data_IF_606229634155
#
_entry.id   IF_606229634155
#
_cell.length_a   1.000
_cell.length_b   1.000
_cell.length_c   1.000
_cell.angle_alpha   90.00
_cell.angle_beta   90.00
_cell.angle_gamma   90.00
#
_symmetry.space_group_name_H-M   'P 1'
#
loop_
_entity.id
_entity.type
_entity.pdbx_description
1 polymer ?
#
# COMPACT_ATOMS: atom_id res chain seq x y z
N UNK A 1 23.85 -19.58 -11.06
CA UNK A 1 22.45 -18.79 -11.69
C UNK A 1 23.06 -17.43 -12.40
N UNK A 2 22.65 -17.11 -13.84
CA UNK A 2 23.18 -16.38 -14.41
C UNK A 2 22.65 -15.50 -14.31
N UNK A 3 23.59 -14.22 -14.42
CA UNK A 3 23.26 -12.82 -13.80
C UNK A 3 21.97 -12.43 -14.98
N UNK A 4 21.05 -11.64 -15.12
CA UNK A 4 19.97 -11.44 -15.70
C UNK A 4 20.03 -9.60 -16.51
N UNK A 5 19.77 -9.32 -17.71
CA UNK A 5 20.24 -8.12 -18.26
C UNK A 5 18.89 -7.34 -18.08
N UNK A 6 17.66 -8.11 -18.10
CA UNK A 6 16.71 -7.54 -18.51
C UNK A 6 15.78 -8.71 -17.90
N UNK A 7 14.23 -8.14 -17.82
CA UNK A 7 13.26 -9.11 -17.60
C UNK A 7 12.15 -9.74 -19.07
N UNK A 8 13.19 -9.13 -20.10
CA UNK A 8 12.86 -9.56 -21.70
C UNK A 8 13.76 -10.57 -22.72
N UNK A 9 14.61 -11.13 -21.38
CA UNK A 9 15.80 -11.57 -22.03
C UNK A 9 15.41 -12.80 -22.82
N UNK A 10 14.49 -13.43 -22.29
CA UNK A 10 13.67 -14.42 -22.72
C UNK A 10 14.77 -15.89 -22.10
N UNK A 11 15.36 -15.76 -20.86
CA UNK A 11 15.66 -16.57 -20.23
C UNK A 11 15.25 -17.19 -18.99
N UNK A 12 15.05 -18.02 -18.94
CA UNK A 12 14.10 -18.99 -17.69
C UNK A 12 13.82 -18.13 -16.28
N UNK A 13 14.94 -17.37 -15.90
CA UNK A 13 15.21 -16.13 -14.59
C UNK A 13 14.16 -15.15 -14.76
N UNK A 14 14.79 -14.46 -16.25
CA UNK A 14 14.19 -13.18 -16.34
C UNK A 14 12.62 -13.59 -16.31
N UNK A 15 11.73 -14.74 -16.95
CA UNK A 15 10.53 -14.99 -17.20
C UNK A 15 9.66 -15.35 -15.59
N UNK A 16 10.87 -15.68 -14.80
CA UNK A 16 10.23 -15.83 -13.78
C UNK A 16 9.98 -14.12 -12.90
N UNK A 17 11.07 -13.65 -12.80
CA UNK A 17 11.22 -11.89 -12.58
C UNK A 17 10.77 -11.59 -12.76
N UNK A 18 9.91 -11.58 -14.17
CA UNK A 18 9.02 -10.63 -14.47
C UNK A 18 7.40 -10.51 -14.10
N UNK A 19 7.08 -12.21 -13.84
CA UNK A 19 5.84 -12.68 -13.18
C UNK A 19 5.71 -12.33 -11.77
N UNK A 20 7.12 -12.69 -10.92
CA UNK A 20 6.48 -12.44 -9.43
C UNK A 20 6.79 -11.22 -9.01
N UNK A 21 7.53 -9.80 -9.89
CA UNK A 21 8.13 -8.77 -9.67
C UNK A 21 6.73 -7.91 -9.64
N UNK A 22 5.78 -7.87 -10.16
CA UNK A 22 4.58 -6.99 -10.17
C UNK A 22 3.73 -7.32 -8.43
N UNK A 23 3.80 -8.76 -8.35
CA UNK A 23 3.12 -9.12 -7.23
C UNK A 23 3.89 -8.90 -6.02
N UNK A 24 5.33 -9.36 -5.48
CA UNK A 24 6.50 -8.93 -4.63
C UNK A 24 5.83 -7.43 -4.38
N UNK A 25 6.12 -6.54 -5.45
CA UNK A 25 5.86 -5.11 -5.21
C UNK A 25 4.74 -4.77 -4.32
N UNK A 26 3.34 -5.27 -4.88
CA UNK A 26 2.02 -4.64 -4.70
C UNK A 26 1.63 -5.06 -3.19
N UNK A 27 2.40 -6.27 -3.08
CA UNK A 27 2.15 -6.95 -1.43
C UNK A 27 3.43 -6.09 -0.73
N UNK A 28 4.43 -6.05 -1.19
CA UNK A 28 5.29 -5.15 0.13
C UNK A 28 5.00 -3.56 0.50
N UNK A 29 4.16 -2.82 -0.79
CA UNK A 29 3.20 -1.41 -0.71
C UNK A 29 2.39 -2.17 0.09
N UNK A 30 1.20 -2.75 -0.15
CA UNK A 30 0.30 -2.82 0.82
C UNK A 30 0.30 -3.45 2.10
N UNK A 31 1.67 -3.84 2.28
CA UNK A 31 1.83 -4.62 3.86
C UNK A 31 1.94 -3.62 4.71
N UNK A 32 2.44 -2.06 4.64
CA UNK A 32 2.53 -0.80 5.53
C UNK A 32 1.91 0.71 4.68
N UNK A 33 1.80 1.26 5.27
CA UNK A 33 0.97 2.78 4.68
C UNK A 33 2.34 3.99 4.93
N UNK A 34 3.26 3.57 3.49
CA UNK A 34 4.41 4.25 2.99
C UNK A 34 4.08 5.55 2.69
N UNK A 35 4.79 6.41 3.69
CA UNK A 35 4.39 8.08 3.29
C UNK A 35 4.70 8.34 1.89
N UNK A 36 5.33 7.74 0.71
CA UNK A 36 5.51 7.96 -0.43
C UNK A 36 4.36 7.22 -1.08
N UNK A 37 3.56 6.11 -0.85
CA UNK A 37 2.72 5.81 -1.60
C UNK A 37 1.28 6.54 -1.33
N UNK A 38 1.42 7.39 -0.27
CA UNK A 38 -0.07 7.96 -0.56
C UNK A 38 -0.40 9.11 -1.87
N UNK A 39 -2.00 9.23 -2.09
CA UNK A 39 -2.45 10.67 -2.80
C UNK A 39 -3.70 10.81 -2.87
N UNK A 40 -4.46 11.70 -2.58
CA UNK A 40 -5.61 12.55 -2.19
C UNK A 40 -5.77 12.75 -3.98
N UNK A 41 -7.46 12.26 -4.14
CA UNK A 41 -7.77 12.44 -5.43
C UNK A 41 -9.14 12.79 -5.61
N UNK A 42 -10.25 13.63 -6.18
CA UNK A 42 -11.62 13.56 -6.19
C UNK A 42 -11.69 12.39 -7.07
N UNK A 43 -13.09 11.66 -6.79
CA UNK A 43 -13.34 10.68 -7.63
C UNK A 43 -14.88 11.19 -8.70
N UNK A 44 -14.39 10.07 -10.02
CA UNK A 44 -15.66 10.54 -11.00
C UNK A 44 -17.25 10.09 -10.14
N UNK A 45 -18.01 10.84 -10.54
CA UNK A 45 -19.44 10.27 -9.70
C UNK A 45 -20.07 9.64 -11.18
N UNK A 46 -20.12 8.11 -11.07
CA UNK A 46 -21.22 7.64 -12.14
C UNK A 46 -22.78 8.22 -12.24
N UNK A 47 -22.94 7.90 -13.50
CA UNK A 47 -24.64 8.59 -14.04
C UNK A 47 -25.46 7.52 -13.86
N UNK A 48 -24.84 6.26 -12.84
CA UNK A 48 -26.05 5.27 -12.35
C UNK A 48 -26.45 6.12 -11.14
N UNK A 49 -28.04 5.55 -10.76
CA UNK A 49 -28.08 5.80 -9.47
C UNK A 49 -28.07 4.44 -9.12
N UNK A 50 -27.79 4.42 -7.45
CA UNK A 50 -27.38 3.24 -6.64
C UNK A 50 -28.45 2.60 -6.70
N UNK A 51 -28.85 1.21 -6.54
CA UNK A 51 -29.68 0.51 -6.14
C UNK A 51 -30.37 0.52 -4.75
N UNK A 52 -29.38 1.19 -3.19
CA UNK A 52 -29.18 1.19 -1.97
C UNK A 52 -29.43 2.43 -1.82
N UNK A 53 -29.99 2.49 -0.45
CA UNK A 53 -29.98 3.68 0.53
C UNK A 53 -29.41 5.16 0.18
N UNK A 54 -28.03 5.15 -0.29
CA UNK A 54 -27.24 6.05 -1.01
C UNK A 54 -27.63 6.66 -2.53
N UNK A 55 -27.10 7.95 -2.41
CA UNK A 55 -27.97 8.61 -3.18
C UNK A 55 -27.42 8.73 -4.77
N UNK A 56 -25.39 8.43 -4.51
CA UNK A 56 -24.42 8.80 -5.64
C UNK A 56 -23.61 7.29 -4.88
N UNK A 57 -22.72 7.01 -6.39
CA UNK A 57 -21.96 6.50 -6.04
C UNK A 57 -20.30 6.62 -6.93
N UNK A 58 -19.54 6.61 -7.10
CA UNK A 58 -18.89 6.92 -7.41
C UNK A 58 -17.88 5.36 -7.75
N UNK A 59 -16.40 5.20 -9.14
CA UNK A 59 -15.89 4.33 -9.38
C UNK A 59 -14.41 4.66 -8.43
N UNK A 60 -14.29 3.53 -7.79
CA UNK A 60 -12.66 3.53 -6.88
C UNK A 60 -11.60 3.56 -7.87
N UNK A 61 -10.19 4.22 -7.69
CA UNK A 61 -9.07 4.02 -8.59
C UNK A 61 -8.55 2.69 -8.89
N UNK A 62 -7.95 2.82 -10.24
CA UNK A 62 -8.23 1.10 -10.52
C UNK A 62 -6.71 0.71 -9.95
N UNK A 63 -5.53 2.32 -10.03
CA UNK A 63 -4.22 1.65 -9.27
C UNK A 63 -4.10 1.84 -7.55
N UNK A 64 -5.31 1.66 -7.13
CA UNK A 64 -5.51 1.67 -5.45
C UNK A 64 -5.31 -0.03 -4.89
N UNK A 65 -4.43 0.84 -4.09
CA UNK A 65 -3.84 -1.27 -3.36
C UNK A 65 -4.70 -0.90 -1.88
N UNK A 66 -5.64 -2.02 -1.65
CA UNK A 66 -6.84 -2.72 -0.60
C UNK A 66 -7.16 -1.25 -0.75
N UNK A 67 -7.97 -1.11 0.80
CA UNK A 67 -9.15 -0.12 1.37
C UNK A 67 -8.80 1.47 1.14
N UNK A 68 -10.09 2.68 0.83
CA UNK A 68 -9.55 3.97 1.12
C UNK A 68 -8.90 4.19 2.21
N UNK A 69 -7.73 5.18 2.92
CA UNK A 69 -7.93 5.39 4.32
C UNK A 69 -8.83 6.37 4.65
N UNK A 70 -9.32 7.07 3.80
CA UNK A 70 -9.79 8.41 4.52
C UNK A 70 -11.00 8.53 3.45
N UNK A 71 -11.51 9.27 3.58
CA UNK A 71 -12.72 10.00 2.12
C UNK A 71 -13.68 11.38 3.38
N UNK A 72 -13.26 12.52 2.37
CA UNK A 72 -13.65 13.75 2.51
C UNK A 72 -14.45 14.03 1.27
N UNK A 73 -15.61 14.82 1.87
CA UNK A 73 -16.21 15.89 0.94
C UNK A 73 -15.92 17.08 0.41
N UNK A 74 -14.61 17.40 0.69
CA UNK A 74 -13.84 18.75 0.58
C UNK A 74 -12.02 18.01 -0.09
N UNK A 75 -11.41 19.23 -0.75
CA UNK A 75 -9.70 19.23 -0.69
C UNK A 75 -9.36 20.11 0.03
N UNK A 76 -10.03 20.75 1.27
CA UNK A 76 -9.78 21.94 2.28
C UNK A 76 -8.60 21.27 2.89
N UNK A 77 -7.80 22.43 3.57
CA UNK A 77 -6.93 22.01 4.75
C UNK A 77 -7.84 21.54 5.75
N UNK A 78 -7.95 20.63 6.71
CA UNK A 78 -8.74 19.78 7.98
C UNK A 78 -9.50 19.52 7.87
N UNK A 79 -10.65 19.30 6.33
CA UNK A 79 -11.79 18.73 6.31
C UNK A 79 -11.95 17.39 6.91
N UNK A 80 -13.30 17.48 7.59
CA UNK A 80 -14.17 16.41 8.33
C UNK A 80 -13.77 14.93 7.21
N UNK A 81 -13.46 13.49 7.72
CA UNK A 81 -13.23 12.51 7.20
C UNK A 81 -15.02 12.91 7.48
N UNK A 82 -15.36 11.35 6.36
CA UNK A 82 -16.49 11.25 5.75
C UNK A 82 -16.82 9.65 6.75
N UNK A 83 -17.57 9.62 6.98
CA UNK A 83 -18.28 8.38 7.97
C UNK A 83 -19.52 7.72 7.12
N UNK A 84 -20.32 8.61 7.08
CA UNK A 84 -21.38 7.67 6.12
C UNK A 84 -21.32 7.47 4.70
N UNK A 85 -20.76 6.37 4.58
CA UNK A 85 -20.79 5.66 3.46
C UNK A 85 -20.42 4.36 3.40
N UNK A 86 -20.73 3.44 2.34
CA UNK A 86 -20.42 1.98 2.26
C UNK A 86 -19.37 1.19 0.92
N UNK A 87 -18.36 0.51 1.39
CA UNK A 87 -17.87 0.18 -0.04
C UNK A 87 -18.47 -0.93 -0.33
N UNK A 88 -18.58 -1.36 -1.66
CA UNK A 88 -19.39 -2.39 -2.58
C UNK A 88 -18.77 -2.87 -3.86
N UNK A 89 -18.16 -3.98 -3.88
CA UNK A 89 -16.99 -4.34 -5.10
C UNK A 89 -15.70 -3.09 -5.37
N UNK A 90 -16.27 -2.60 -6.25
CA UNK A 90 -14.97 -1.47 -6.47
C UNK A 90 -15.49 0.05 -6.47
N UNK A 91 -16.52 0.14 -5.77
CA UNK A 91 -17.63 1.37 -5.83
C UNK A 91 -17.51 1.62 -4.49
N UNK A 92 -17.60 3.50 -4.12
CA UNK A 92 -17.74 3.97 -3.19
C UNK A 92 -19.62 4.50 -3.49
N UNK A 93 -20.30 4.54 -1.83
CA UNK A 93 -21.39 4.39 -2.29
C UNK A 93 -21.63 5.91 -0.94
N UNK A 94 -22.22 6.78 -1.28
CA UNK A 94 -22.40 7.83 -0.02
C UNK A 94 -23.88 8.53 -1.07
N UNK A 95 -23.87 9.66 0.08
CA UNK A 95 -24.83 11.13 0.05
C UNK A 95 -23.99 11.90 -0.23
N UNK A 96 -22.71 12.18 -0.40
CA UNK A 96 -22.43 13.77 -0.98
C UNK A 96 -21.59 13.70 -2.57
N UNK A 97 -22.13 14.83 -2.50
CA UNK A 97 -21.81 15.04 -4.41
C UNK A 97 -20.96 15.19 -4.67
N UNK A 98 -19.35 14.98 -4.01
CA UNK A 98 -18.16 15.53 -4.32
C UNK A 98 -17.53 14.69 -2.91
N UNK A 99 -16.50 13.66 -3.42
CA UNK A 99 -15.83 12.63 -2.76
C UNK A 99 -14.10 12.85 -3.14
N UNK A 100 -13.47 13.25 -2.33
CA UNK A 100 -12.23 12.88 -2.41
C UNK A 100 -11.74 11.44 -1.49
N UNK A 101 -11.17 10.97 -1.93
CA UNK A 101 -10.39 9.51 -1.44
C UNK A 101 -8.70 9.79 -0.98
N UNK A 102 -8.32 9.65 -0.05
CA UNK A 102 -6.81 9.35 0.11
C UNK A 102 -6.94 7.84 0.46
N UNK A 103 -5.49 7.44 -0.19
CA UNK A 103 -5.75 6.04 -0.51
C UNK A 103 -4.42 6.04 -0.63
N UNK A 104 -3.87 4.55 -0.56
CA UNK A 104 -2.13 3.70 -1.17
C UNK A 104 -2.55 3.30 -2.92
N UNK A 105 -1.70 4.14 -3.28
CA UNK A 105 -1.50 3.62 -5.12
C UNK A 105 -0.19 2.61 -5.20
N UNK A 106 -0.01 2.07 -6.48
CA UNK A 106 0.79 1.16 -6.51
C UNK A 106 1.84 2.83 -7.31
N UNK A 107 2.97 2.52 -6.65
CA UNK A 107 3.94 3.36 -7.14
C UNK A 107 5.12 2.98 -8.39
N UNK A 108 5.79 3.88 -9.03
CA UNK A 108 6.53 3.51 -10.00
C UNK A 108 7.77 3.63 -9.17
N UNK A 109 8.61 2.24 -9.78
CA UNK A 109 10.44 2.47 -9.25
C UNK A 109 11.15 3.43 -8.92
N UNK A 110 10.69 4.71 -9.67
CA UNK A 110 11.49 6.14 -9.82
C UNK A 110 10.93 7.34 -8.58
N UNK A 111 9.92 6.77 -7.67
CA UNK A 111 9.20 7.30 -6.73
C UNK A 111 9.60 6.62 -5.58
N UNK A 112 10.26 5.46 -5.53
CA UNK A 112 10.58 4.76 -3.94
C UNK A 112 11.81 4.71 -3.56
N UNK A 113 11.32 5.48 -2.41
CA UNK A 113 12.76 5.57 -1.06
C UNK A 113 13.99 4.43 -1.63
N UNK A 114 15.21 5.20 -1.09
CA UNK A 114 16.01 4.09 -1.43
C UNK A 114 16.10 2.48 0.07
N UNK A 115 15.39 3.11 1.28
CA UNK A 115 15.31 2.09 2.18
C UNK A 115 14.23 0.95 1.96
N UNK A 116 12.83 1.59 0.98
CA UNK A 116 11.89 0.51 0.46
C UNK A 116 12.20 0.09 -0.76
N UNK A 117 13.10 0.31 -1.66
CA UNK A 117 14.34 -0.39 -2.49
C UNK A 117 14.89 -1.58 -2.08
N UNK A 118 15.37 -1.39 -0.58
CA UNK A 118 16.23 -2.53 -0.20
C UNK A 118 15.85 -3.39 0.52
N UNK A 119 14.42 -2.94 1.06
CA UNK A 119 13.37 -3.87 1.47
C UNK A 119 12.89 -4.56 0.22
N UNK A 120 12.21 -4.23 -0.91
CA UNK A 120 11.34 -5.03 -1.82
C UNK A 120 13.12 -5.92 -2.41
N UNK A 121 14.32 -5.75 -3.17
CA UNK A 121 14.94 -6.15 -3.09
C UNK A 121 15.27 -7.84 -2.32
N UNK A 122 15.26 -7.62 -1.04
CA UNK A 122 15.57 -8.71 -0.16
C UNK A 122 14.00 -9.64 -0.22
N UNK A 123 12.96 -9.37 -0.39
CA UNK A 123 11.84 -9.61 -0.67
C UNK A 123 11.72 -10.42 -1.84
N UNK A 124 12.64 -9.69 -3.32
CA UNK A 124 12.75 -10.63 -4.30
C UNK A 124 13.24 -11.73 -4.06
N UNK A 125 14.76 -11.63 -3.33
CA UNK A 125 16.10 -12.93 -2.96
C UNK A 125 14.68 -13.78 -2.61
N UNK A 126 13.87 -13.75 -1.50
CA UNK A 126 13.44 -14.65 -0.68
C UNK A 126 12.32 -15.63 -1.70
N UNK A 127 11.74 -15.03 -2.42
CA UNK A 127 10.85 -15.28 -3.10
C UNK A 127 11.52 -16.34 -4.36
N UNK A 128 12.52 -15.55 -4.98
CA UNK A 128 13.59 -16.12 -6.16
C UNK A 128 14.01 -17.38 -5.64
N UNK A 129 14.29 -17.34 -4.00
CA UNK A 129 15.41 -18.18 -3.84
C UNK A 129 14.88 -20.12 -3.82
N UNK A 130 13.56 -20.38 -3.70
CA UNK A 130 12.64 -21.76 -4.08
C UNK A 130 12.89 -21.97 -5.90
N UNK A 131 12.31 -20.41 -6.58
CA UNK A 131 12.42 -21.25 -7.79
C UNK A 131 13.86 -21.81 -8.72
N UNK A 132 14.75 -20.74 -7.76
CA UNK A 132 16.09 -20.75 -8.53
C UNK A 132 16.76 -21.71 -8.06
N UNK A 133 17.26 -21.95 -6.77
CA UNK A 133 18.19 -22.84 -6.17
C UNK A 133 17.32 -24.25 -5.88
N UNK A 134 15.82 -24.38 -5.45
CA UNK A 134 15.03 -25.68 -5.31
C UNK A 134 16.00 -26.36 -4.12
N UNK A 135 16.19 -25.08 -2.67
CA UNK A 135 16.38 -25.06 -1.65
C UNK A 135 15.90 -24.55 -0.52
N UNK A 136 15.10 -25.37 0.60
CA UNK A 136 13.83 -24.51 1.22
C UNK A 136 14.69 -24.10 2.61
N UNK A 137 16.23 -24.58 3.15
CA UNK A 137 16.87 -24.02 4.03
C UNK A 137 17.77 -22.14 3.50
N UNK A 138 17.82 -22.26 2.18
CA UNK A 138 18.26 -21.08 1.54
C UNK A 138 16.35 -20.02 1.77
N UNK A 139 15.71 -20.80 0.97
CA UNK A 139 14.40 -19.77 1.24
C UNK A 139 13.88 -19.43 3.03
N UNK A 140 14.26 -19.97 3.61
CA UNK A 140 14.03 -20.21 5.09
C UNK A 140 14.72 -18.85 5.56
N UNK A 141 15.83 -18.91 5.30
CA UNK A 141 17.16 -18.21 5.89
C UNK A 141 17.01 -16.78 4.98
N UNK A 142 16.49 -16.91 3.99
CA UNK A 142 15.95 -15.17 2.95
C UNK A 142 14.89 -14.56 3.67
N UNK A 143 13.81 -15.22 3.85
CA UNK A 143 12.74 -15.44 4.68
C UNK A 143 12.76 -14.59 5.82
N UNK A 144 13.73 -15.26 6.72
CA UNK A 144 13.95 -14.56 7.85
C UNK A 144 14.55 -13.28 7.76
N UNK A 145 16.16 -13.01 7.18
CA UNK A 145 16.36 -11.59 6.71
C UNK A 145 15.58 -10.70 6.20
N UNK A 146 14.15 -11.03 5.13
CA UNK A 146 13.35 -10.24 4.53
C UNK A 146 12.28 -9.51 5.79
N UNK A 147 11.82 -11.02 6.19
CA UNK A 147 10.67 -10.14 7.47
C UNK A 147 10.58 -10.47 8.17
N UNK A 148 11.69 -11.38 8.72
CA UNK A 148 12.31 -11.49 10.14
C UNK A 148 11.58 -13.30 10.77
N UNK A 149 11.16 -13.44 11.66
CA UNK A 149 10.68 -14.81 12.41
C UNK A 149 9.29 -14.92 12.54
N UNK A 150 8.66 -16.16 12.29
CA UNK A 150 7.20 -16.01 12.09
C UNK A 150 6.50 -15.63 13.37
N UNK A 151 7.28 -15.34 14.69
CA UNK A 151 6.63 -14.61 15.69
C UNK A 151 6.57 -12.95 15.05
N UNK A 152 7.24 -12.28 14.73
CA UNK A 152 7.35 -11.19 14.01
C UNK A 152 6.24 -10.75 12.83
N UNK A 153 5.51 -11.45 12.90
CA UNK A 153 4.41 -11.45 11.74
C UNK A 153 4.83 -10.69 10.47
N UNK A 154 5.77 -11.13 9.91
CA UNK A 154 6.30 -10.02 8.59
C UNK A 154 6.59 -8.97 8.94
N UNK A 155 6.83 -8.22 10.40
CA UNK A 155 7.13 -6.89 10.40
C UNK A 155 8.38 -7.50 10.80
N UNK A 156 9.42 -7.69 10.74
CA UNK A 156 11.14 -7.80 11.30
C UNK A 156 12.04 -8.06 10.22
N UNK A 157 12.92 -8.24 10.41
CA UNK A 157 14.21 -8.19 9.33
C UNK A 157 14.21 -7.13 8.62
N UNK A 158 14.72 -6.98 7.17
CA UNK A 158 14.63 -5.54 6.84
C UNK A 158 13.32 -4.79 6.34
N UNK A 159 12.02 -5.38 6.31
CA UNK A 159 11.30 -5.02 6.25
C UNK A 159 10.89 -3.88 7.18
N UNK A 160 11.21 -4.33 9.13
CA UNK A 160 11.12 -3.51 10.02
C UNK A 160 12.22 -2.39 9.63
N UNK A 161 13.39 -2.21 9.62
CA UNK A 161 13.82 -1.48 9.41
C UNK A 161 13.59 -0.20 8.59
N UNK A 162 12.89 -0.69 7.24
CA UNK A 162 12.38 0.17 6.19
C UNK A 162 10.76 0.72 6.84
N UNK A 163 10.76 -0.04 7.87
CA UNK A 163 8.97 1.10 8.23
C UNK A 163 9.71 1.91 9.59
N UNK A 164 10.63 1.58 10.22
CA UNK A 164 11.16 2.30 11.00
C UNK A 164 11.92 3.72 10.16
N UNK A 165 12.59 3.73 9.25
CA UNK A 165 13.08 4.71 8.60
C UNK A 165 11.95 5.47 7.96
N UNK A 166 10.67 4.70 7.52
CA UNK A 166 9.70 5.45 6.83
C UNK A 166 9.02 6.69 7.97
N UNK A 167 8.73 5.62 9.40
CA UNK A 167 8.23 6.33 10.29
C UNK A 167 9.27 7.60 10.60
N UNK A 168 9.67 7.41 11.02
CA UNK A 168 10.76 8.89 11.47
C UNK A 168 10.43 9.97 10.68
N UNK A 169 9.95 9.72 9.36
CA UNK A 169 10.01 11.12 8.41
C UNK A 169 8.73 11.93 8.96
N UNK A 170 7.49 10.95 9.53
CA UNK A 170 6.36 11.34 9.57
C UNK A 170 6.23 12.12 11.27
N UNK A 171 5.37 13.34 10.86
CA UNK A 171 5.11 13.96 12.00
C UNK A 171 4.14 13.41 13.14
N UNK A 172 4.65 13.37 14.10
CA UNK A 172 3.90 12.70 15.66
C UNK A 172 2.62 13.72 15.67
N UNK A 173 1.59 12.90 15.75
CA UNK A 173 -0.13 12.85 15.96
C UNK A 173 -0.02 13.26 17.37
N UNK A 174 0.42 14.88 17.53
CA UNK A 174 -0.30 15.25 18.75
C UNK A 174 -1.90 15.09 19.37
N UNK A 175 -2.02 13.74 20.44
CA UNK A 175 -3.30 13.99 20.74
C UNK A 175 -3.76 15.32 20.95
N UNK A 176 -4.23 16.29 19.78
CA UNK A 176 -5.07 17.48 19.95
C UNK A 176 -6.20 17.24 20.27
N UNK A 177 -7.11 16.09 20.30
CA UNK A 177 -8.57 16.09 20.88
C UNK A 177 -8.51 15.68 22.17
N UNK A 178 -8.75 17.06 23.13
CA UNK A 178 -9.13 16.50 24.58
C UNK A 178 -10.25 16.98 24.67
N UNK A 179 -11.79 16.45 24.19
CA UNK A 179 -12.94 16.71 23.82
C UNK A 179 -13.17 17.27 24.98
N UNK A 180 -13.21 16.49 26.44
CA UNK A 180 -13.14 16.13 27.86
C UNK A 180 -13.04 17.73 27.93
N UNK A 181 -11.82 18.31 27.97
CA UNK A 181 -11.02 19.55 28.13
C UNK A 181 -11.73 20.83 27.17
N UNK A 182 -12.04 20.55 25.70
CA UNK A 182 -12.55 21.75 25.15
C UNK A 182 -14.02 21.83 25.48
N UNK A 183 -14.65 21.17 26.06
CA UNK A 183 -15.99 21.35 26.85
C UNK A 183 -16.15 22.89 27.86
N UNK A 184 -15.22 22.63 28.62
CA UNK A 184 -14.88 23.17 29.82
C UNK A 184 -14.65 24.92 29.47
N UNK A 185 -14.59 25.05 28.45
CA UNK A 185 -14.29 26.85 27.61
C UNK A 185 -14.86 26.98 27.03
#
# INVERSE_FOLDING_TARGET
ATPISSFTEGTDESNICDRLYPDIRDKTLASYPWSFSFKKVQLARLVTTPTTEYKYEYQMPADMLGVPRALYNSSSVGAPKLRNYRLMGNKILTDYEAVYVDYQYSVTESVMPIYFIQCLKYMMIWHLAMPITDQIEKTDYWRTVAQGTPGENGRGGYMRQAMNIDGQGQPTNAIQDFTLIDVRY
#
